data_IF_365193143721
#
_entry.id   IF_365193143721
#
_cell.length_a   1.000
_cell.length_b   1.000
_cell.length_c   1.000
_cell.angle_alpha   90.00
_cell.angle_beta   90.00
_cell.angle_gamma   90.00
#
_symmetry.space_group_name_H-M   'P 1'
#
loop_
_entity.id
_entity.type
_entity.pdbx_description
1 polymer ?
#
# COMPACT_ATOMS: atom_id res chain seq x y z
N UNK A 1 23.48 18.08 -66.33
CA UNK A 1 23.15 19.69 -67.29
C UNK A 1 24.28 20.11 -68.16
N UNK A 2 25.71 20.69 -67.54
CA UNK A 2 26.42 20.86 -68.69
C UNK A 2 26.90 20.07 -69.86
N UNK A 3 27.13 18.60 -69.38
CA UNK A 3 27.16 17.57 -70.11
C UNK A 3 26.48 17.49 -71.52
N UNK A 4 24.91 17.72 -71.13
CA UNK A 4 24.12 17.69 -72.42
C UNK A 4 24.02 18.70 -73.09
N UNK A 5 24.53 20.21 -72.49
CA UNK A 5 24.67 21.34 -73.37
C UNK A 5 25.87 20.93 -74.26
N UNK A 6 26.99 20.90 -73.85
CA UNK A 6 27.91 20.07 -74.60
C UNK A 6 27.73 19.27 -75.89
N UNK A 7 27.06 18.23 -75.28
CA UNK A 7 26.58 17.52 -76.42
C UNK A 7 25.89 18.25 -77.51
N UNK A 8 25.06 18.99 -76.93
CA UNK A 8 24.17 20.02 -78.32
C UNK A 8 24.88 20.65 -78.80
N UNK A 9 26.04 21.27 -78.66
CA UNK A 9 26.27 22.70 -78.51
C UNK A 9 26.07 23.94 -78.06
N UNK A 10 25.40 23.79 -77.50
CA UNK A 10 24.77 24.80 -76.79
C UNK A 10 25.28 25.45 -75.24
N UNK A 11 26.18 26.57 -75.90
CA UNK A 11 26.92 26.99 -74.70
C UNK A 11 25.88 28.41 -73.59
N UNK A 12 25.20 28.40 -73.93
CA UNK A 12 24.45 29.33 -72.89
C UNK A 12 23.70 28.23 -71.63
N UNK A 13 23.42 27.11 -72.01
CA UNK A 13 23.13 25.98 -71.05
C UNK A 13 24.31 25.28 -70.67
N UNK A 14 25.01 25.18 -71.23
CA UNK A 14 26.85 24.86 -70.71
C UNK A 14 26.96 25.92 -69.56
N UNK A 15 26.96 27.18 -69.73
CA UNK A 15 26.88 27.97 -69.04
C UNK A 15 25.64 28.49 -67.75
N UNK A 16 24.47 27.69 -67.61
CA UNK A 16 23.69 28.03 -66.92
C UNK A 16 23.51 26.89 -66.29
N UNK A 17 24.08 25.59 -66.64
CA UNK A 17 24.75 24.25 -66.18
C UNK A 17 25.74 24.67 -65.23
N UNK A 18 26.59 25.78 -65.29
CA UNK A 18 27.58 25.93 -64.24
C UNK A 18 26.95 27.01 -63.21
N UNK A 19 25.96 27.71 -63.35
CA UNK A 19 25.11 28.64 -62.32
C UNK A 19 24.82 27.48 -61.24
N UNK A 20 24.09 26.64 -61.58
CA UNK A 20 23.68 25.55 -61.27
C UNK A 20 24.53 24.59 -60.58
N UNK A 21 25.23 24.26 -60.90
CA UNK A 21 26.61 23.49 -60.02
C UNK A 21 27.34 24.52 -59.12
N UNK A 22 27.41 25.52 -59.17
CA UNK A 22 27.85 26.78 -58.33
C UNK A 22 27.02 26.84 -57.06
N UNK A 23 25.68 26.57 -57.17
CA UNK A 23 24.62 26.46 -55.95
C UNK A 23 24.87 25.43 -54.98
N UNK A 24 25.19 23.99 -55.77
CA UNK A 24 25.11 22.89 -55.24
C UNK A 24 26.82 23.45 -54.40
N UNK A 25 27.64 23.61 -54.78
CA UNK A 25 29.26 23.44 -54.33
C UNK A 25 28.75 24.70 -53.10
N UNK A 26 27.94 26.01 -53.60
CA UNK A 26 27.93 26.98 -51.74
C UNK A 26 27.11 26.23 -51.23
N UNK A 27 25.83 25.49 -51.33
CA UNK A 27 25.02 24.80 -50.07
C UNK A 27 26.14 23.46 -49.29
N UNK A 28 27.18 23.54 -50.17
CA UNK A 28 27.78 22.31 -49.51
C UNK A 28 29.13 22.92 -48.96
N UNK A 29 29.59 23.89 -48.61
CA UNK A 29 30.39 24.94 -47.90
C UNK A 29 31.35 24.75 -48.76
N UNK A 30 31.56 24.92 -50.10
CA UNK A 30 32.85 24.99 -51.70
C UNK A 30 32.97 26.06 -51.91
N UNK A 31 33.46 26.99 -51.26
CA UNK A 31 33.65 28.40 -51.39
C UNK A 31 34.30 28.94 -52.51
N UNK A 32 35.83 28.59 -52.57
CA UNK A 32 36.56 28.62 -53.40
C UNK A 32 36.21 28.17 -54.66
N UNK A 33 35.76 26.78 -54.99
CA UNK A 33 35.50 26.03 -56.43
C UNK A 33 34.09 26.63 -56.81
N UNK A 34 33.18 27.74 -55.56
CA UNK A 34 32.00 28.15 -56.19
C UNK A 34 32.38 29.45 -57.19
N UNK A 35 33.42 29.91 -56.34
CA UNK A 35 34.06 31.24 -57.04
C UNK A 35 34.84 31.21 -58.26
N UNK A 36 35.47 29.96 -58.32
CA UNK A 36 36.37 29.75 -59.46
C UNK A 36 35.36 29.25 -60.67
N UNK A 37 34.50 28.21 -60.03
CA UNK A 37 33.38 27.95 -61.05
C UNK A 37 32.36 29.22 -61.95
N UNK A 38 32.00 29.69 -60.70
CA UNK A 38 31.14 31.49 -61.12
C UNK A 38 31.96 32.30 -62.11
N UNK A 39 33.43 32.61 -61.84
CA UNK A 39 34.16 33.41 -62.70
C UNK A 39 34.02 32.89 -64.26
N UNK A 40 34.09 31.40 -64.24
CA UNK A 40 34.27 30.97 -65.28
C UNK A 40 32.87 30.80 -66.76
N UNK A 41 31.61 31.27 -65.69
CA UNK A 41 30.41 31.66 -66.61
C UNK A 41 30.49 33.07 -67.82
N UNK A 42 29.92 32.60 -68.80
CA UNK A 42 29.44 33.61 -69.76
C UNK A 42 28.57 34.03 -69.78
N UNK A 43 28.38 35.16 -68.59
CA UNK A 43 26.91 35.78 -68.21
C UNK A 43 26.23 36.44 -69.79
N UNK A 44 27.21 36.88 -70.58
CA UNK A 44 26.88 37.41 -71.82
C UNK A 44 25.93 36.31 -73.03
N UNK A 45 25.92 35.38 -72.59
CA UNK A 45 25.03 34.14 -73.33
C UNK A 45 24.37 33.64 -72.34
N UNK A 46 24.12 34.24 -71.22
CA UNK A 46 22.89 33.47 -70.22
C UNK A 46 21.23 34.30 -70.27
N UNK A 47 20.18 33.77 -71.17
CA UNK A 47 18.96 34.86 -70.75
C UNK A 47 19.07 35.41 -69.36
N UNK A 48 18.14 36.35 -69.33
CA UNK A 48 18.06 37.48 -68.14
C UNK A 48 17.66 36.51 -67.26
N UNK A 49 16.35 35.66 -66.87
CA UNK A 49 16.53 34.65 -65.78
C UNK A 49 17.78 34.55 -65.02
N UNK A 50 18.50 33.49 -66.12
CA UNK A 50 19.61 32.93 -65.46
C UNK A 50 20.74 34.19 -65.05
N UNK A 51 20.77 35.09 -65.43
CA UNK A 51 21.72 36.25 -65.56
C UNK A 51 21.32 36.74 -63.86
N UNK A 52 19.45 36.91 -64.32
CA UNK A 52 19.37 37.11 -62.65
C UNK A 52 19.74 36.45 -61.33
N UNK A 53 19.54 35.04 -61.87
CA UNK A 53 20.05 34.09 -60.85
C UNK A 53 21.51 33.90 -60.83
N UNK A 54 22.50 33.84 -61.62
CA UNK A 54 23.94 34.11 -61.60
C UNK A 54 24.43 35.33 -60.20
N UNK A 55 23.87 36.18 -60.21
CA UNK A 55 24.36 37.64 -60.02
C UNK A 55 23.51 37.12 -58.67
N UNK A 56 22.46 37.01 -58.14
CA UNK A 56 22.09 36.96 -56.99
C UNK A 56 22.84 35.24 -55.90
N UNK A 57 22.76 34.39 -56.58
CA UNK A 57 23.99 33.38 -56.58
C UNK A 57 25.69 33.87 -55.90
N UNK A 58 25.96 34.72 -56.71
CA UNK A 58 27.38 35.15 -56.24
C UNK A 58 27.21 35.86 -55.51
N UNK A 59 25.52 37.50 -54.76
CA UNK A 59 25.63 37.75 -53.80
C UNK A 59 25.54 36.42 -52.46
N UNK A 60 24.98 35.94 -52.59
CA UNK A 60 24.79 34.72 -51.67
C UNK A 60 26.10 34.04 -51.19
N UNK A 61 27.08 34.29 -52.25
CA UNK A 61 28.39 33.23 -51.97
C UNK A 61 29.14 34.55 -51.30
N UNK A 62 29.13 35.38 -51.68
CA UNK A 62 30.12 36.40 -50.66
C UNK A 62 29.12 36.89 -49.34
N UNK A 63 28.01 36.47 -48.86
CA UNK A 63 27.38 37.02 -47.74
C UNK A 63 27.56 35.84 -46.94
N UNK A 64 27.24 34.48 -47.62
CA UNK A 64 27.12 32.95 -46.84
C UNK A 64 28.74 32.98 -46.77
N UNK A 65 29.95 33.64 -47.26
CA UNK A 65 30.95 33.79 -46.83
C UNK A 65 31.37 34.61 -45.61
N UNK A 66 30.93 35.97 -45.77
CA UNK A 66 30.70 37.08 -44.48
C UNK A 66 30.46 37.10 -43.40
N UNK A 67 29.47 35.71 -43.22
CA UNK A 67 28.87 35.33 -42.33
C UNK A 67 29.37 33.56 -41.81
N UNK A 68 30.66 33.13 -42.05
CA UNK A 68 31.45 31.90 -42.18
C UNK A 68 32.84 32.59 -41.51
N UNK A 69 33.47 33.26 -41.93
CA UNK A 69 34.97 34.40 -41.37
C UNK A 69 34.34 35.14 -40.45
N UNK A 70 33.31 35.61 -40.23
CA UNK A 70 32.14 36.63 -39.01
C UNK A 70 33.81 37.34 -38.54
N UNK A 71 34.11 37.98 -39.15
CA UNK A 71 35.30 39.47 -39.30
C UNK A 71 34.98 40.56 -39.50
N UNK A 72 35.99 41.55 -38.53
CA UNK A 72 35.67 43.09 -38.69
C UNK A 72 36.12 43.53 -40.37
N UNK A 73 36.85 43.15 -40.74
CA UNK A 73 37.58 43.31 -42.01
C UNK A 73 37.36 42.57 -43.51
N UNK A 74 37.05 41.44 -43.76
CA UNK A 74 36.84 40.84 -44.74
C UNK A 74 35.73 40.10 -44.87
N UNK A 75 34.77 40.16 -44.04
CA UNK A 75 33.25 40.49 -43.93
C UNK A 75 32.47 41.60 -44.36
N UNK A 76 33.56 42.76 -44.58
CA UNK A 76 32.88 43.95 -44.69
C UNK A 76 33.15 44.49 -46.04
N UNK A 77 34.42 43.71 -46.73
CA UNK A 77 34.41 43.54 -48.28
C UNK A 77 33.66 42.92 -48.69
N UNK A 78 33.00 41.29 -48.43
CA UNK A 78 32.54 41.24 -48.89
C UNK A 78 30.91 40.98 -49.05
N UNK A 79 30.68 41.47 -47.90
CA UNK A 79 29.37 42.35 -48.05
C UNK A 79 29.03 43.71 -48.93
N UNK A 80 30.14 44.65 -49.44
CA UNK A 80 30.21 45.45 -50.47
C UNK A 80 30.05 44.89 -52.05
N UNK A 81 30.86 43.75 -51.89
CA UNK A 81 30.54 43.00 -53.46
C UNK A 81 29.27 42.44 -53.20
N UNK A 82 28.82 41.95 -51.93
CA UNK A 82 27.67 40.77 -52.59
C UNK A 82 26.28 41.69 -52.80
N UNK A 83 26.83 43.21 -52.36
CA UNK A 83 25.94 44.35 -52.64
C UNK A 83 25.69 44.89 -53.69
N UNK A 84 26.61 44.94 -54.83
CA UNK A 84 27.17 45.33 -56.03
C UNK A 84 26.35 44.18 -57.13
N UNK A 85 26.55 42.89 -56.24
CA UNK A 85 26.04 41.67 -57.34
C UNK A 85 24.22 41.76 -57.12
N UNK A 86 23.76 42.02 -55.61
CA UNK A 86 22.33 42.64 -55.87
C UNK A 86 22.03 43.51 -56.90
N UNK A 87 22.46 44.63 -56.79
CA UNK A 87 22.29 45.90 -57.51
C UNK A 87 21.93 45.00 -59.05
N UNK A 88 23.16 44.00 -59.31
CA UNK A 88 23.33 44.14 -60.76
C UNK A 88 22.11 43.34 -61.01
N UNK A 89 21.97 42.27 -60.39
CA UNK A 89 20.64 41.29 -60.28
C UNK A 89 19.26 42.03 -60.39
N UNK A 90 19.08 42.81 -59.28
CA UNK A 90 18.03 43.86 -59.26
C UNK A 90 17.10 44.81 -60.85
N UNK A 91 18.07 45.05 -61.25
CA UNK A 91 18.23 45.46 -62.85
C UNK A 91 17.29 45.16 -63.45
N UNK A 92 17.95 43.76 -63.53
CA UNK A 92 16.68 42.29 -64.29
C UNK A 92 15.12 41.84 -63.96
N UNK A 93 15.16 42.54 -62.67
CA UNK A 93 13.56 42.18 -62.07
C UNK A 93 12.78 43.33 -62.14
N UNK A 94 11.57 43.20 -62.16
CA UNK A 94 10.20 43.55 -61.59
C UNK A 94 10.43 44.07 -59.95
N UNK A 95 9.74 45.24 -59.81
CA UNK A 95 10.23 45.79 -58.81
C UNK A 95 9.28 45.41 -57.86
N UNK A 96 7.63 44.88 -58.40
CA UNK A 96 7.07 43.89 -57.78
C UNK A 96 7.49 42.49 -57.86
N UNK A 97 8.06 41.83 -57.81
CA UNK A 97 8.48 40.56 -57.65
C UNK A 97 9.22 40.07 -56.52
N UNK A 98 8.87 38.68 -56.58
CA UNK A 98 9.30 37.72 -55.18
C UNK A 98 10.89 38.08 -54.61
N UNK A 99 11.93 38.13 -56.25
CA UNK A 99 13.26 38.59 -56.32
C UNK A 99 13.49 39.72 -55.88
N UNK A 100 12.73 40.47 -56.86
CA UNK A 100 13.24 42.22 -55.98
C UNK A 100 13.11 42.23 -54.69
N UNK A 101 11.87 42.01 -54.36
CA UNK A 101 11.60 42.37 -52.29
C UNK A 101 12.46 41.51 -52.01
N UNK A 102 12.52 40.01 -51.77
CA UNK A 102 13.53 39.64 -51.03
C UNK A 102 15.10 39.94 -51.13
N UNK A 103 15.89 40.10 -52.55
CA UNK A 103 17.33 40.46 -52.56
C UNK A 103 17.46 42.27 -51.83
N UNK A 104 16.25 43.12 -52.32
CA UNK A 104 16.40 44.51 -51.82
C UNK A 104 16.36 44.52 -50.15
N UNK A 105 15.61 43.04 -49.56
CA UNK A 105 15.58 43.12 -48.19
C UNK A 105 16.25 42.49 -47.49
N UNK A 106 16.95 41.85 -47.96
CA UNK A 106 18.72 41.47 -47.96
C UNK A 106 19.44 42.36 -47.68
N UNK A 107 19.77 43.13 -49.32
CA UNK A 107 20.78 44.00 -49.12
C UNK A 107 20.18 44.80 -48.23
N UNK A 108 18.98 45.35 -47.69
CA UNK A 108 19.05 46.59 -46.44
C UNK A 108 19.26 45.61 -45.41
N UNK A 109 18.89 44.56 -44.87
CA UNK A 109 19.37 44.14 -43.74
C UNK A 109 20.82 43.87 -43.56
N UNK A 110 21.98 43.31 -44.57
CA UNK A 110 22.81 43.21 -44.45
C UNK A 110 23.69 44.90 -44.44
N UNK A 111 23.39 45.75 -44.89
CA UNK A 111 23.38 47.20 -44.44
C UNK A 111 23.07 47.83 -42.99
N UNK A 112 21.90 47.27 -42.47
CA UNK A 112 21.63 47.89 -41.32
C UNK A 112 19.99 48.07 -41.06
N UNK A 113 20.04 48.62 -42.07
CA UNK A 113 18.00 49.00 -42.60
C UNK A 113 16.74 47.72 -41.84
N UNK A 114 17.43 47.81 -40.58
CA UNK A 114 16.53 46.51 -40.57
C UNK A 114 14.63 46.47 -40.51
N UNK A 115 14.54 48.21 -40.68
CA UNK A 115 12.94 48.27 -40.50
C UNK A 115 12.49 47.62 -42.34
N UNK A 116 13.31 48.57 -42.81
CA UNK A 116 12.70 48.51 -44.15
C UNK A 116 13.20 47.18 -44.87
N UNK A 117 14.43 46.21 -44.19
CA UNK A 117 14.45 45.00 -44.54
C UNK A 117 13.29 44.11 -44.08
N UNK A 118 12.10 44.66 -42.87
CA UNK A 118 11.24 43.82 -42.36
C UNK A 118 10.07 43.89 -42.97
N UNK A 119 9.77 45.64 -43.44
CA UNK A 119 8.51 45.56 -43.65
C UNK A 119 8.85 44.86 -45.61
N UNK A 120 9.69 44.70 -46.44
CA UNK A 120 9.81 44.14 -47.36
C UNK A 120 9.19 42.67 -47.08
N UNK A 121 10.19 41.92 -46.18
CA UNK A 121 9.87 40.26 -45.93
C UNK A 121 8.32 40.26 -45.36
N UNK A 122 7.88 41.61 -44.57
CA UNK A 122 6.85 41.26 -44.47
C UNK A 122 5.67 40.91 -45.49
N UNK A 123 5.81 42.02 -46.42
CA UNK A 123 4.92 42.14 -47.99
C UNK A 123 4.82 40.74 -48.38
N UNK A 124 6.40 40.40 -48.80
CA UNK A 124 6.23 39.00 -48.91
C UNK A 124 5.59 37.67 -48.54
N UNK A 125 5.69 37.77 -47.01
CA UNK A 125 4.42 36.20 -46.66
C UNK A 125 3.20 36.69 -45.98
N UNK A 126 2.69 38.26 -46.07
CA UNK A 126 1.52 38.65 -46.10
C UNK A 126 0.50 38.71 -47.70
N UNK A 127 1.14 39.32 -48.67
CA UNK A 127 0.90 39.42 -50.21
C UNK A 127 1.09 38.23 -51.06
N UNK A 128 2.01 37.63 -50.79
CA UNK A 128 2.29 36.64 -52.20
C UNK A 128 1.77 35.17 -51.83
N UNK A 129 1.40 34.45 -52.74
CA UNK A 129 1.13 33.19 -52.73
C UNK A 129 3.03 32.40 -53.14
N UNK A 130 3.85 32.63 -52.29
CA UNK A 130 5.32 31.63 -51.98
C UNK A 130 5.30 30.18 -52.41
N UNK A 131 6.41 29.78 -53.06
CA UNK A 131 6.63 28.35 -52.88
C UNK A 131 7.22 27.84 -51.22
N UNK A 132 6.85 27.03 -51.16
CA UNK A 132 7.49 26.30 -49.99
C UNK A 132 9.05 26.53 -49.55
N UNK A 133 9.89 26.55 -50.79
CA UNK A 133 11.64 27.17 -51.02
C UNK A 133 11.94 28.70 -50.49
N UNK A 134 10.69 29.70 -51.29
CA UNK A 134 10.49 30.87 -50.93
C UNK A 134 10.51 31.06 -49.57
N UNK A 135 9.27 30.71 -48.94
CA UNK A 135 8.68 31.04 -48.00
C UNK A 135 10.08 30.41 -46.87
N UNK A 136 10.59 29.33 -47.03
CA UNK A 136 11.64 29.00 -45.96
C UNK A 136 12.56 30.16 -45.91
N UNK A 137 12.72 30.43 -46.79
CA UNK A 137 14.14 31.47 -47.21
C UNK A 137 13.58 32.61 -46.57
N UNK A 138 12.45 33.17 -46.82
CA UNK A 138 11.57 34.60 -46.57
C UNK A 138 11.39 34.64 -44.98
N UNK A 139 10.76 33.51 -44.43
CA UNK A 139 10.58 33.12 -43.13
C UNK A 139 11.87 33.30 -42.21
N UNK A 140 12.84 32.50 -42.82
CA UNK A 140 14.19 32.23 -42.20
C UNK A 140 14.71 33.42 -42.17
N UNK A 141 15.00 34.37 -42.96
CA UNK A 141 15.96 35.70 -42.53
C UNK A 141 15.11 37.20 -42.41
N UNK A 142 13.80 37.10 -42.24
CA UNK A 142 12.39 37.92 -41.27
C UNK A 142 13.53 37.03 -39.65
N UNK A 143 13.18 35.90 -39.77
CA UNK A 143 13.42 35.56 -37.98
C UNK A 143 14.81 35.77 -37.66
N UNK A 144 15.85 35.90 -38.19
CA UNK A 144 17.18 37.06 -37.86
C UNK A 144 16.68 38.07 -37.31
N UNK A 145 15.93 39.02 -38.11
CA UNK A 145 15.56 40.57 -37.11
C UNK A 145 14.92 40.60 -36.03
N UNK A 146 14.16 39.63 -36.10
CA UNK A 146 13.26 39.17 -34.60
C UNK A 146 14.23 38.77 -33.81
N UNK A 147 15.52 38.07 -33.93
CA UNK A 147 16.46 38.02 -33.16
C UNK A 147 17.23 38.70 -32.78
N UNK A 148 17.79 39.63 -33.24
CA UNK A 148 18.56 40.62 -33.19
C UNK A 148 17.85 41.81 -32.43
N UNK A 149 16.52 42.11 -32.64
CA UNK A 149 15.23 43.13 -31.75
C UNK A 149 14.84 42.24 -30.76
N UNK A 150 15.27 41.03 -30.25
CA UNK A 150 14.65 40.35 -29.07
C UNK A 150 13.46 40.04 -28.84
N UNK A 151 12.75 39.88 -30.07
CA UNK A 151 11.27 39.66 -30.42
C UNK A 151 11.18 37.95 -30.96
N UNK A 152 12.04 37.28 -29.72
CA UNK A 152 12.39 35.95 -30.12
C UNK A 152 11.03 35.02 -30.38
N UNK A 153 9.69 35.34 -29.31
CA UNK A 153 8.86 34.19 -29.92
C UNK A 153 7.89 34.51 -31.57
N UNK A 154 8.54 36.23 -32.24
CA UNK A 154 8.09 35.59 -33.53
C UNK A 154 9.36 34.99 -34.45
N UNK A 155 10.73 35.18 -33.96
CA UNK A 155 11.75 34.67 -34.46
C UNK A 155 11.28 32.67 -34.42
N UNK A 156 10.85 32.59 -33.26
CA UNK A 156 10.35 30.90 -32.78
C UNK A 156 9.73 30.43 -33.98
N UNK A 157 8.53 31.02 -34.29
CA UNK A 157 7.41 30.97 -34.78
C UNK A 157 7.87 31.11 -36.45
N UNK A 158 8.56 32.33 -37.05
CA UNK A 158 9.05 32.50 -38.41
C UNK A 158 9.83 30.84 -38.74
N UNK A 159 10.63 30.46 -37.84
CA UNK A 159 11.79 29.42 -37.75
C UNK A 159 11.02 27.91 -37.88
N UNK A 160 9.99 27.98 -37.15
CA UNK A 160 9.18 27.00 -37.17
C UNK A 160 8.55 26.80 -38.11
N UNK A 161 8.07 27.88 -39.04
CA UNK A 161 7.63 27.81 -40.08
C UNK A 161 8.39 27.87 -41.33
N UNK A 162 9.74 27.99 -41.17
CA UNK A 162 10.85 27.81 -42.46
C UNK A 162 11.32 26.44 -42.31
N UNK A 163 11.47 25.88 -41.26
CA UNK A 163 11.65 24.63 -41.07
C UNK A 163 10.49 23.29 -41.46
N UNK A 164 9.39 23.65 -41.54
CA UNK A 164 8.30 22.92 -42.38
C UNK A 164 8.44 23.59 -43.32
N UNK A 165 8.71 24.38 -44.08
CA UNK A 165 8.61 24.30 -45.55
C UNK A 165 10.11 24.28 -46.24
N UNK A 166 11.08 23.55 -45.09
CA UNK A 166 12.42 22.95 -45.98
C UNK A 166 12.18 21.67 -46.42
N UNK A 167 11.22 21.01 -45.02
CA UNK A 167 11.31 20.08 -44.88
C UNK A 167 10.03 19.57 -45.93
N UNK A 168 9.29 20.39 -46.74
CA UNK A 168 7.92 20.10 -47.98
C UNK A 168 9.03 20.67 -49.06
N UNK A 169 9.63 20.86 -49.12
CA UNK A 169 10.87 21.71 -50.44
C UNK A 169 11.74 20.48 -50.42
N UNK A 170 11.75 20.00 -49.52
CA UNK A 170 13.13 18.74 -49.63
C UNK A 170 14.03 19.42 -49.43
N UNK A 171 14.05 20.99 -49.10
CA UNK A 171 15.53 21.46 -48.95
C UNK A 171 16.77 21.11 -47.32
N UNK A 172 17.74 21.07 -47.91
CA UNK A 172 18.86 20.15 -46.81
C UNK A 172 20.06 21.13 -46.19
N UNK A 173 19.55 22.61 -46.28
CA UNK A 173 20.78 23.45 -45.82
C UNK A 173 20.11 23.71 -44.18
N UNK A 174 19.62 23.28 -43.62
CA UNK A 174 18.71 23.42 -42.12
C UNK A 174 19.55 24.80 -41.18
N UNK A 175 19.27 25.68 -41.93
CA UNK A 175 19.70 26.61 -41.28
C UNK A 175 18.38 26.67 -40.28
N UNK A 176 17.02 27.24 -40.70
CA UNK A 176 16.16 27.31 -39.93
C UNK A 176 15.83 26.32 -38.48
N UNK A 177 16.56 24.32 -38.79
CA UNK A 177 16.30 23.94 -37.85
C UNK A 177 17.54 24.01 -36.56
N UNK A 178 18.39 24.60 -37.41
CA UNK A 178 19.67 25.26 -36.25
C UNK A 178 19.43 26.53 -35.25
N UNK A 179 18.90 27.30 -36.05
CA UNK A 179 18.49 28.05 -35.45
C UNK A 179 17.09 28.52 -34.74
N UNK A 180 16.33 27.27 -34.55
CA UNK A 180 15.31 26.63 -33.96
C UNK A 180 15.58 26.18 -32.80
N UNK A 181 16.80 25.42 -32.94
CA UNK A 181 17.30 24.62 -31.75
C UNK A 181 17.62 25.70 -30.62
N UNK A 182 18.76 26.09 -31.61
CA UNK A 182 19.43 27.17 -30.30
C UNK A 182 18.48 28.47 -29.62
N UNK A 183 17.66 28.28 -30.30
CA UNK A 183 16.41 29.51 -29.20
C UNK A 183 15.51 28.42 -28.52
N UNK A 184 15.24 27.30 -28.93
CA UNK A 184 14.38 26.15 -27.94
C UNK A 184 15.51 25.96 -26.80
N UNK A 185 16.56 25.50 -27.01
CA UNK A 185 17.71 25.20 -26.16
C UNK A 185 18.08 26.91 -25.02
N UNK A 186 18.37 27.94 -25.43
CA UNK A 186 18.13 29.06 -24.84
C UNK A 186 17.00 29.37 -23.76
N UNK A 187 15.54 28.51 -24.38
CA UNK A 187 14.54 28.86 -23.40
C UNK A 187 14.09 27.40 -22.53
N UNK A 188 15.23 26.52 -22.34
CA UNK A 188 14.52 25.12 -21.84
C UNK A 188 13.90 23.99 -22.12
N UNK A 189 13.77 24.25 -23.55
CA UNK A 189 13.02 23.46 -24.04
C UNK A 189 14.29 22.16 -25.38
N UNK A 190 15.18 21.58 -24.48
CA UNK A 190 16.43 20.68 -24.20
C UNK A 190 15.31 19.49 -25.30
N UNK A 191 14.12 19.25 -25.02
CA UNK A 191 13.60 17.99 -25.82
C UNK A 191 13.43 18.66 -27.37
N UNK A 192 13.20 19.68 -27.68
CA UNK A 192 13.25 19.54 -29.03
C UNK A 192 13.86 20.33 -30.01
N UNK A 193 14.87 20.95 -28.62
CA UNK A 193 16.05 21.21 -29.50
C UNK A 193 16.99 20.40 -29.48
N UNK A 194 16.74 18.92 -28.98
CA UNK A 194 18.07 18.35 -29.09
C UNK A 194 17.25 17.24 -30.69
N UNK A 195 15.78 17.40 -31.12
CA UNK A 195 15.45 16.78 -32.16
C UNK A 195 15.63 17.21 -33.13
N UNK A 196 15.80 18.94 -33.12
CA UNK A 196 15.60 19.44 -34.45
C UNK A 196 17.58 19.38 -34.75
N UNK A 197 18.39 19.66 -34.07
CA UNK A 197 19.85 19.72 -33.76
C UNK A 197 19.70 18.44 -34.80
N UNK A 198 19.68 17.17 -34.14
CA UNK A 198 19.55 15.79 -34.69
C UNK A 198 19.06 15.82 -36.03
N UNK A 199 18.05 15.80 -36.35
CA UNK A 199 17.40 16.34 -37.68
C UNK A 199 18.47 17.14 -38.43
N UNK A 200 19.08 18.38 -38.19
CA UNK A 200 20.43 18.87 -38.75
C UNK A 200 21.71 18.63 -39.24
N UNK A 201 21.84 17.86 -38.53
CA UNK A 201 23.14 16.64 -38.39
C UNK A 201 22.60 15.54 -39.41
N UNK A 202 21.57 14.99 -39.37
CA UNK A 202 21.23 13.82 -40.41
C UNK A 202 21.74 14.76 -41.78
N UNK A 203 20.66 15.74 -41.87
CA UNK A 203 20.29 16.21 -43.29
C UNK A 203 21.64 16.64 -43.12
N UNK A 204 22.23 17.22 -42.89
CA UNK A 204 23.93 17.65 -43.56
C UNK A 204 24.70 16.91 -43.70
N UNK A 205 24.48 15.91 -43.33
CA UNK A 205 25.72 14.92 -43.24
C UNK A 205 24.90 13.96 -45.29
N UNK A 206 23.60 14.04 -44.76
CA UNK A 206 23.12 13.44 -46.13
C UNK A 206 23.70 14.07 -47.38
N UNK A 207 23.25 15.47 -47.16
CA UNK A 207 23.83 16.65 -48.30
C UNK A 207 25.30 16.68 -48.88
N UNK A 208 26.31 16.74 -47.17
CA UNK A 208 27.75 16.58 -47.91
C UNK A 208 27.79 18.18 -47.10
N UNK A 209 26.82 18.76 -46.58
CA UNK A 209 27.38 20.17 -46.47
C UNK A 209 28.45 20.15 -44.86
N UNK A 210 29.07 20.48 -44.99
CA UNK A 210 30.76 20.06 -44.60
C UNK A 210 30.21 21.74 -43.26
N UNK A 211 30.05 23.18 -44.11
CA UNK A 211 30.04 23.68 -42.96
C UNK A 211 28.84 23.35 -42.37
N UNK A 212 27.50 23.12 -42.39
CA UNK A 212 26.42 23.22 -41.53
C UNK A 212 27.24 21.61 -40.43
N UNK A 213 27.47 20.65 -41.21
CA UNK A 213 28.18 19.86 -40.20
C UNK A 213 28.53 19.77 -39.21
N UNK A 214 30.18 21.06 -39.63
CA UNK A 214 30.92 21.51 -38.68
C UNK A 214 29.72 22.29 -37.86
N UNK A 215 29.00 23.10 -37.78
CA UNK A 215 28.06 24.23 -37.23
C UNK A 215 27.23 23.55 -36.33
N UNK A 216 26.61 22.06 -36.33
CA UNK A 216 25.75 21.08 -35.81
C UNK A 216 26.55 20.40 -35.11
N UNK A 217 28.08 20.12 -35.23
CA UNK A 217 29.02 19.18 -34.09
C UNK A 217 29.41 20.06 -33.00
N UNK A 218 29.31 21.67 -32.91
CA UNK A 218 29.51 22.17 -31.72
C UNK A 218 28.36 22.39 -31.11
N UNK A 219 27.42 22.78 -31.35
CA UNK A 219 25.59 22.92 -30.72
C UNK A 219 25.31 20.94 -30.31
N UNK A 220 25.25 19.93 -30.95
CA UNK A 220 24.94 19.28 -30.92
C UNK A 220 25.22 18.38 -29.28
N UNK A 221 26.55 18.38 -29.11
CA UNK A 221 26.84 17.57 -27.72
C UNK A 221 26.59 17.98 -26.29
N UNK A 222 25.90 19.87 -26.68
CA UNK A 222 25.82 20.49 -25.38
C UNK A 222 24.24 19.83 -25.29
N UNK A 223 23.36 20.13 -25.78
CA UNK A 223 21.96 19.76 -25.94
C UNK A 223 21.82 18.32 -25.68
N UNK A 224 23.19 17.22 -26.30
CA UNK A 224 22.35 15.93 -26.10
C UNK A 224 22.89 15.60 -24.69
N UNK A 225 23.82 16.45 -24.17
CA UNK A 225 24.59 15.99 -22.42
C UNK A 225 23.55 16.34 -21.81
N UNK A 226 23.24 17.72 -22.32
CA UNK A 226 22.13 18.40 -20.90
C UNK A 226 20.76 17.58 -21.07
N UNK A 227 20.26 17.20 -21.86
CA UNK A 227 19.56 15.57 -22.09
C UNK A 227 19.37 15.20 -21.40
N UNK A 228 20.53 14.16 -21.68
CA UNK A 228 20.84 13.29 -20.50
C UNK A 228 21.39 13.80 -19.16
N UNK A 229 21.67 14.46 -18.80
CA UNK A 229 21.46 14.70 -16.99
C UNK A 229 20.04 15.40 -16.77
N UNK A 230 19.07 15.40 -17.88
CA UNK A 230 17.66 16.16 -17.64
C UNK A 230 16.92 14.43 -17.28
N UNK A 231 17.37 13.30 -18.09
CA UNK A 231 16.91 12.01 -18.06
C UNK A 231 17.40 11.39 -16.64
N UNK A 232 18.34 11.45 -16.16
CA UNK A 232 19.30 11.34 -15.42
C UNK A 232 18.94 11.48 -13.68
N UNK A 233 18.00 13.48 -14.09
CA UNK A 233 17.40 13.54 -12.74
C UNK A 233 16.40 13.03 -12.45
N UNK A 234 15.22 12.45 -13.42
CA UNK A 234 13.91 12.18 -13.59
C UNK A 234 14.35 10.84 -12.79
N UNK A 235 15.04 9.90 -13.59
CA UNK A 235 15.24 8.34 -12.97
C UNK A 235 16.22 8.47 -11.46
N UNK A 236 16.83 9.50 -11.01
CA UNK A 236 17.16 9.70 -9.54
C UNK A 236 15.56 9.97 -8.66
N UNK A 237 14.96 11.20 -9.22
CA UNK A 237 13.83 11.05 -8.39
C UNK A 237 13.25 9.96 -8.21
N UNK A 238 12.80 9.35 -9.55
CA UNK A 238 11.40 8.14 -9.58
C UNK A 238 12.21 6.92 -8.55
N UNK A 239 13.71 6.92 -8.46
CA UNK A 239 14.23 6.14 -7.35
C UNK A 239 13.97 6.22 -6.42
N UNK A 240 14.78 7.91 -6.22
CA UNK A 240 14.04 8.25 -4.76
C UNK A 240 12.74 8.04 -4.26
N UNK A 241 11.77 8.46 -4.69
CA UNK A 241 10.13 8.20 -4.24
C UNK A 241 9.77 6.91 -4.38
N UNK A 242 10.29 5.91 -5.39
CA UNK A 242 9.96 4.53 -5.20
C UNK A 242 10.82 3.76 -3.88
N UNK A 243 11.71 4.14 -3.52
CA UNK A 243 12.58 3.93 -2.29
C UNK A 243 11.62 3.74 -1.08
N UNK A 244 11.54 5.45 -1.05
CA UNK A 244 10.57 5.86 -0.12
C UNK A 244 8.76 5.61 0.17
N UNK A 245 8.33 4.70 -1.24
CA UNK A 245 6.87 4.25 -1.45
C UNK A 245 7.33 2.75 -0.58
N UNK A 246 8.43 2.36 -0.99
CA UNK A 246 8.66 0.95 -0.47
C UNK A 246 9.14 0.76 0.43
N UNK A 247 9.63 1.47 1.11
CA UNK A 247 9.54 1.69 2.82
C UNK A 247 8.22 1.47 3.48
N UNK A 248 7.88 2.76 3.02
CA UNK A 248 6.34 3.13 3.81
C UNK A 248 5.76 1.69 3.64
N UNK A 249 5.51 1.04 2.86
CA UNK A 249 4.77 -0.10 2.16
C UNK A 249 5.37 -1.44 3.08
N UNK A 250 6.49 -1.24 3.41
CA UNK A 250 6.90 -2.99 4.52
C UNK A 250 6.92 -1.94 6.01
N UNK A 251 6.81 -0.56 5.97
CA UNK A 251 6.10 -0.01 7.69
C UNK A 251 4.60 -0.68 7.89
N UNK A 252 3.83 -0.58 7.02
CA UNK A 252 2.60 -1.06 6.96
C UNK A 252 2.61 -2.61 7.27
N UNK A 253 3.09 -2.71 6.14
CA UNK A 253 3.09 -5.00 6.85
C UNK A 253 3.72 -5.29 8.12
N UNK A 254 4.84 -4.57 8.47
CA UNK A 254 5.09 -4.47 9.93
C UNK A 254 4.10 -4.41 10.73
N UNK A 255 3.27 -3.39 10.67
CA UNK A 255 2.32 -2.98 11.74
C UNK A 255 1.11 -3.97 11.45
N UNK A 256 0.83 -4.66 10.11
CA UNK A 256 -0.36 -5.56 10.02
C UNK A 256 0.07 -6.71 10.87
N UNK A 257 0.87 -6.82 10.86
CA UNK A 257 1.95 -8.77 11.15
C UNK A 257 1.92 -8.25 12.76
N UNK A 258 2.05 -7.13 13.85
CA UNK A 258 2.20 -6.97 14.88
C UNK A 258 0.40 -6.79 15.34
N UNK A 259 -0.33 -6.02 14.65
CA UNK A 259 -1.52 -6.03 14.98
C UNK A 259 -2.37 -7.25 14.94
N UNK A 260 -2.06 -8.32 13.72
CA UNK A 260 -2.55 -9.92 13.84
C UNK A 260 -2.18 -10.59 15.24
N UNK A 261 -0.96 -10.31 15.68
CA UNK A 261 -0.31 -10.75 16.79
C UNK A 261 -0.86 -10.36 18.01
N UNK A 262 -0.53 -9.18 18.09
CA UNK A 262 -1.98 -8.57 18.97
C UNK A 262 -3.51 -9.24 19.44
N UNK A 263 -4.42 -9.28 18.17
CA UNK A 263 -5.46 -10.23 18.30
C UNK A 263 -5.46 -11.38 18.31
N UNK A 264 -3.96 -11.80 18.22
CA UNK A 264 -4.11 -13.65 18.19
C UNK A 264 -4.14 -13.40 20.19
N UNK A 265 -3.31 -12.92 20.27
CA UNK A 265 -3.03 -12.72 22.22
C UNK A 265 -4.08 -12.54 22.89
N UNK A 266 -4.84 -11.34 22.09
CA UNK A 266 -6.33 -10.78 23.19
C UNK A 266 -7.16 -11.93 22.99
N UNK A 267 -7.33 -12.67 22.25
CA UNK A 267 -8.54 -13.83 22.00
C UNK A 267 -8.12 -14.85 22.81
N UNK A 268 -7.04 -15.50 23.25
CA UNK A 268 -6.57 -15.96 23.79
C UNK A 268 -6.51 -15.54 25.64
N UNK A 269 -6.73 -14.66 25.76
CA UNK A 269 -6.58 -13.93 27.06
C UNK A 269 -8.61 -13.80 27.28
N UNK A 270 -8.76 -13.48 26.33
CA UNK A 270 -10.65 -13.26 26.50
C UNK A 270 -10.97 -14.69 27.04
N UNK A 271 -11.07 -15.93 26.06
CA UNK A 271 -11.11 -17.01 26.11
C UNK A 271 -10.92 -18.01 27.75
N UNK A 272 -9.74 -17.53 27.80
CA UNK A 272 -9.47 -17.89 29.19
C UNK A 272 -10.27 -17.15 30.66
N UNK A 273 -10.24 -15.93 30.61
CA UNK A 273 -11.19 -15.37 31.16
C UNK A 273 -12.93 -15.78 31.10
N UNK A 274 -13.44 -15.96 30.04
CA UNK A 274 -14.44 -16.38 29.93
C UNK A 274 -14.97 -18.09 30.33
N UNK A 275 -13.68 -18.97 30.17
CA UNK A 275 -13.57 -20.23 31.30
C UNK A 275 -13.55 -19.86 32.67
N UNK A 276 -12.36 -19.26 32.88
CA UNK A 276 -12.83 -18.73 34.73
C UNK A 276 -13.91 -18.35 35.36
N UNK A 277 -14.34 -17.23 34.49
CA UNK A 277 -15.87 -16.71 35.02
C UNK A 277 -16.60 -18.04 34.96
N UNK A 278 -16.96 -18.81 33.91
CA UNK A 278 -17.70 -19.83 34.19
C UNK A 278 -17.43 -21.14 34.61
N UNK A 279 -16.16 -21.35 35.05
CA UNK A 279 -15.58 -21.76 36.38
C UNK A 279 -15.93 -21.20 37.99
N UNK A 280 -15.69 -20.12 38.01
CA UNK A 280 -16.15 -19.30 39.10
C UNK A 280 -18.16 -19.30 39.50
N UNK A 281 -18.78 -19.35 38.61
CA UNK A 281 -20.26 -19.57 38.15
C UNK A 281 -20.42 -20.97 38.99
N UNK A 282 -20.29 -22.00 38.73
CA UNK A 282 -20.02 -23.02 39.04
C UNK A 282 -19.79 -23.67 40.36
N UNK A 283 -18.63 -23.11 40.58
CA UNK A 283 -18.48 -23.29 42.49
C UNK A 283 -19.37 -22.50 43.24
N UNK A 284 -19.80 -21.34 43.10
CA UNK A 284 -20.86 -20.42 43.28
C UNK A 284 -22.24 -21.06 43.81
N UNK A 285 -22.45 -22.06 42.72
CA UNK A 285 -23.76 -22.76 42.62
C UNK A 285 -23.45 -23.86 43.51
N UNK A 286 -22.58 -24.45 43.51
CA UNK A 286 -22.42 -25.39 44.58
C UNK A 286 -22.15 -25.27 46.13
N UNK A 287 -21.45 -24.45 46.05
CA UNK A 287 -21.46 -23.74 47.38
C UNK A 287 -23.35 -22.98 47.76
N UNK A 288 -23.78 -22.53 47.16
CA UNK A 288 -25.35 -22.19 47.69
C UNK A 288 -25.98 -23.44 47.88
N UNK A 289 -25.65 -24.56 46.83
CA UNK A 289 -26.14 -25.48 47.43
C UNK A 289 -26.15 -26.22 48.61
N UNK A 290 -24.77 -26.74 48.94
CA UNK A 290 -24.05 -26.95 50.42
C UNK A 290 -24.64 -25.93 51.58
N UNK A 291 -24.76 -24.83 51.17
CA UNK A 291 -25.43 -24.15 52.25
C UNK A 291 -26.58 -24.13 52.73
N UNK A 292 -27.69 -24.06 51.42
CA UNK A 292 -28.85 -24.78 51.43
C UNK A 292 -28.90 -25.90 52.17
N UNK A 293 -28.32 -26.92 52.28
CA UNK A 293 -28.35 -28.42 52.80
C UNK A 293 -28.12 -28.25 54.24
N UNK A 294 -27.29 -27.65 54.45
CA UNK A 294 -26.74 -27.39 55.88
C UNK A 294 -27.96 -26.35 56.38
N UNK A 295 -28.12 -25.21 56.21
CA UNK A 295 -29.71 -24.65 56.76
C UNK A 295 -31.12 -25.65 57.31
N UNK A 296 -31.39 -26.64 56.66
CA UNK A 296 -32.07 -27.60 56.76
C UNK A 296 -31.74 -28.32 57.71
N UNK A 297 -30.76 -28.55 57.39
CA UNK A 297 -29.84 -29.49 58.71
C UNK A 297 -30.38 -29.68 60.39
N UNK A 298 -29.87 -27.95 60.10
CA UNK A 298 -29.44 -27.10 61.43
C UNK A 298 -31.10 -26.91 61.73
N UNK A 299 -32.16 -26.77 60.88
CA UNK A 299 -33.22 -26.22 61.39
C UNK A 299 -34.24 -28.09 61.79
N UNK A 300 -33.67 -28.68 61.48
CA UNK A 300 -34.36 -30.33 61.71
C UNK A 300 -33.57 -30.61 63.04
N UNK A 301 -32.61 -30.09 63.49
CA UNK A 301 -31.57 -30.38 64.39
C UNK A 301 -32.67 -29.21 65.83
N UNK A 302 -32.98 -28.41 65.57
CA UNK A 302 -33.36 -27.76 66.52
C UNK A 302 -34.60 -28.17 67.14
N UNK A 303 -35.28 -28.39 65.97
CA UNK A 303 -36.20 -29.07 66.10
C UNK A 303 -36.59 -30.16 66.82
N UNK A 304 -35.58 -31.44 67.24
CA UNK A 304 -35.76 -32.36 67.65
C UNK A 304 -35.05 -32.32 69.05
N UNK A 305 -34.41 -31.29 69.18
CA UNK A 305 -34.21 -30.59 70.85
C UNK A 305 -35.43 -30.14 71.37
N UNK A 306 -36.38 -29.17 70.69
CA UNK A 306 -37.30 -28.27 71.39
C UNK A 306 -38.52 -29.41 71.38
N UNK A 307 -38.84 -30.81 70.59
CA UNK A 307 -39.97 -31.74 71.32
C UNK A 307 -39.13 -32.56 72.46
N UNK A 308 -37.86 -33.08 72.82
CA UNK A 308 -37.17 -33.46 73.88
C UNK A 308 -37.43 -32.87 74.72
N UNK A 309 -36.93 -31.45 75.16
CA UNK A 309 -37.31 -30.39 75.93
C UNK A 309 -38.52 -30.22 76.59
N UNK A 310 -39.59 -30.28 75.66
CA UNK A 310 -40.89 -30.33 75.91
C UNK A 310 -41.41 -31.87 76.55
N UNK A 311 -40.73 -32.69 76.30
CA UNK A 311 -41.01 -34.16 76.86
C UNK A 311 -40.69 -33.87 78.57
N UNK A 312 -38.89 -33.56 78.38
CA UNK A 312 -38.78 -33.50 79.86
C UNK A 312 -39.58 -32.69 80.56
N UNK A 313 -40.01 -31.82 80.35
CA UNK A 313 -40.72 -30.38 80.71
C UNK A 313 -42.32 -31.25 81.44
N UNK A 314 -42.74 -31.57 80.64
CA UNK A 314 -43.99 -32.31 81.48
C UNK A 314 -43.94 -33.48 82.09
N UNK A 315 -42.65 -34.18 81.58
CA UNK A 315 -42.27 -35.21 82.88
C UNK A 315 -42.09 -34.63 84.50
N UNK A 316 -41.32 -33.80 84.39
CA UNK A 316 -40.91 -32.89 85.60
C UNK A 316 -42.18 -31.77 86.01
N UNK A 317 -42.89 -31.65 85.42
CA UNK A 317 -44.51 -31.15 86.11
C UNK A 317 -45.04 -32.06 86.43
N UNK A 318 -45.40 -33.10 85.57
CA UNK A 318 -46.01 -33.89 86.37
C UNK A 318 -45.65 -34.96 87.44
N UNK A 319 -44.16 -35.03 87.78
CA UNK A 319 -43.16 -35.45 88.98
C UNK A 319 -43.17 -34.53 90.22
N UNK A 320 -43.42 -33.27 90.13
CA UNK A 320 -43.56 -32.11 91.15
C UNK A 320 -45.39 -31.95 91.10
N UNK A 321 -46.41 -31.70 90.41
CA UNK A 321 -47.64 -32.31 90.72
C UNK A 321 -47.86 -33.41 91.77
N UNK A 322 -47.47 -34.46 91.57
CA UNK A 322 -47.55 -35.72 92.50
C UNK A 322 -46.94 -35.26 93.68
N UNK A 323 -45.88 -34.90 93.64
CA UNK A 323 -45.35 -34.04 95.19
C UNK A 323 -45.63 -33.22 95.84
N UNK A 324 -46.22 -32.83 95.16
CA UNK A 324 -46.84 -31.53 95.98
C UNK A 324 -48.37 -31.70 96.79
N UNK A 325 -48.85 -32.59 95.56
CA UNK A 325 -50.41 -33.23 96.00
C UNK A 325 -49.87 -34.11 97.08
N UNK A 326 -48.80 -34.78 97.48
CA UNK A 326 -48.01 -36.07 98.62
C UNK A 326 -48.83 -37.23 98.01
N UNK A 327 -49.00 -37.23 96.60
CA UNK A 327 -49.17 -38.37 95.79
C UNK A 327 -48.63 -39.47 95.65
N UNK A 328 -47.44 -39.99 97.13
CA UNK A 328 -46.40 -40.42 96.27
C UNK A 328 -46.36 -41.82 95.88
N UNK A 329 -47.34 -42.26 96.06
CA UNK A 329 -47.80 -43.81 95.34
C UNK A 329 -47.95 -43.79 93.93
N UNK A 330 -48.66 -42.88 93.44
CA UNK A 330 -48.57 -42.34 92.04
C UNK A 330 -47.18 -42.06 90.91
N UNK A 331 -46.29 -41.87 92.06
CA UNK A 331 -44.78 -41.48 91.22
C UNK A 331 -44.18 -42.58 90.63
N UNK A 332 -44.44 -43.70 91.12
CA UNK A 332 -43.63 -44.96 91.14
C UNK A 332 -44.22 -45.51 89.84
N UNK A 333 -46.23 -45.39 89.32
CA UNK A 333 -46.70 -45.47 87.96
C UNK A 333 -46.23 -44.87 87.45
N UNK A 334 -45.89 -43.62 87.52
CA UNK A 334 -45.69 -42.81 86.45
C UNK A 334 -43.72 -42.88 85.46
N UNK A 335 -42.60 -43.07 86.63
CA UNK A 335 -41.29 -42.85 86.61
C UNK A 335 -41.28 -44.50 85.67
N UNK A 336 -42.56 -46.03 85.82
CA UNK A 336 -42.63 -47.24 85.17
C UNK A 336 -43.23 -46.98 83.91
N UNK A 337 -43.97 -45.96 83.80
CA UNK A 337 -44.35 -45.19 82.29
C UNK A 337 -43.86 -45.18 81.15
N UNK A 338 -42.25 -44.39 81.48
CA UNK A 338 -41.20 -44.23 80.84
C UNK A 338 -40.63 -45.08 80.16
N UNK A 339 -41.31 -45.69 78.91
CA UNK A 339 -40.37 -47.05 78.09
C UNK A 339 -39.61 -46.23 77.12
N UNK A 340 -38.59 -46.73 78.06
CA UNK A 340 -37.01 -46.12 77.34
C UNK A 340 -36.74 -46.89 75.61
N UNK A 341 -37.12 -47.73 76.14
CA UNK A 341 -37.45 -48.58 74.60
C UNK A 341 -38.05 -48.02 73.68
N UNK A 342 -39.22 -47.51 74.04
CA UNK A 342 -40.04 -47.14 72.40
C UNK A 342 -39.38 -45.70 72.37
N UNK A 343 -38.46 -44.75 73.51
CA UNK A 343 -38.23 -43.40 73.13
C UNK A 343 -36.80 -43.87 72.00
N UNK A 344 -36.90 -44.77 72.41
CA UNK A 344 -35.21 -44.68 71.58
C UNK A 344 -35.64 -45.86 69.84
N UNK A 345 -36.74 -46.54 70.14
CA UNK A 345 -36.85 -46.72 69.14
C UNK A 345 -38.02 -45.53 68.04
N UNK A 346 -37.88 -44.62 68.54
CA UNK A 346 -38.60 -43.13 67.89
C UNK A 346 -37.46 -42.54 67.51
N UNK A 347 -35.91 -42.33 68.68
CA UNK A 347 -34.72 -42.06 68.10
C UNK A 347 -34.42 -42.31 66.76
N UNK A 348 -34.25 -43.58 66.93
CA UNK A 348 -33.90 -44.04 65.70
C UNK A 348 -34.57 -44.17 64.16
N UNK A 349 -35.93 -44.25 64.76
CA UNK A 349 -37.15 -43.32 63.39
C UNK A 349 -36.78 -42.36 62.65
N UNK A 350 -36.47 -41.27 64.31
CA UNK A 350 -36.17 -40.13 63.68
C UNK A 350 -34.44 -39.77 63.11
N UNK A 351 -33.62 -40.25 63.59
CA UNK A 351 -32.69 -40.54 63.21
C UNK A 351 -32.25 -41.01 61.63
N UNK A 352 -33.13 -42.13 61.48
CA UNK A 352 -33.33 -42.76 59.91
C UNK A 352 -33.38 -41.74 58.64
N UNK A 353 -34.76 -40.76 59.45
CA UNK A 353 -35.44 -40.11 58.49
C UNK A 353 -34.41 -38.83 57.94
N UNK A 354 -33.90 -38.08 59.00
CA UNK A 354 -33.01 -37.30 59.05
C UNK A 354 -31.79 -37.12 58.06
N UNK A 355 -30.91 -38.88 58.38
CA UNK A 355 -30.30 -39.35 57.79
C UNK A 355 -30.76 -38.92 56.16
N UNK A 356 -31.32 -40.18 55.79
CA UNK A 356 -31.99 -40.55 54.35
C UNK A 356 -32.77 -38.61 53.96
N UNK A 357 -33.12 -37.90 54.62
CA UNK A 357 -33.25 -36.60 54.10
C UNK A 357 -32.30 -36.08 53.40
N UNK A 358 -30.96 -36.08 53.82
CA UNK A 358 -29.80 -35.38 53.62
C UNK A 358 -28.69 -36.36 52.41
N UNK A 359 -29.36 -37.42 52.76
CA UNK A 359 -28.38 -38.68 52.01
C UNK A 359 -29.29 -39.99 51.30
N UNK A 360 -30.46 -39.69 50.62
CA UNK A 360 -31.64 -40.48 49.97
C UNK A 360 -31.07 -41.47 49.44
N UNK A 361 -29.73 -41.59 48.35
CA UNK A 361 -29.27 -42.69 47.92
C UNK A 361 -27.81 -43.52 49.10
N UNK A 362 -27.85 -43.32 50.18
CA UNK A 362 -27.17 -43.89 50.86
C UNK A 362 -27.08 -45.55 50.72
N UNK A 363 -28.21 -46.05 50.89
CA UNK A 363 -28.55 -47.83 51.03
C UNK A 363 -28.12 -48.02 49.81
N UNK A 364 -28.44 -47.39 48.65
CA UNK A 364 -27.90 -47.95 47.16
C UNK A 364 -26.94 -47.48 46.85
N UNK A 365 -25.76 -46.25 47.25
CA UNK A 365 -24.15 -46.37 47.08
C UNK A 365 -23.54 -47.50 48.29
N UNK A 366 -24.27 -47.41 49.35
CA UNK A 366 -23.56 -48.30 50.43
C UNK A 366 -23.57 -49.75 49.67
N UNK A 367 -24.93 -50.17 49.02
CA UNK A 367 -25.10 -51.87 48.61
C UNK A 367 -24.02 -51.41 47.22
N UNK A 368 -23.61 -50.66 46.40
CA UNK A 368 -22.87 -51.02 45.47
C UNK A 368 -21.79 -51.26 45.57
N UNK A 369 -21.09 -51.07 47.26
CA UNK A 369 -20.15 -51.90 47.61
C UNK A 369 -20.08 -53.38 47.58
N UNK A 370 -20.91 -54.17 47.37
CA UNK A 370 -21.21 -55.28 47.84
C UNK A 370 -21.47 -56.14 46.69
N UNK A 371 -21.26 -57.95 46.37
CA UNK A 371 -21.63 -58.63 45.04
C UNK A 371 -23.37 -58.67 45.76
N UNK A 372 -24.12 -59.12 44.62
CA UNK A 372 -25.59 -59.20 44.91
C UNK A 372 -25.96 -60.20 46.08
N UNK A 373 -25.26 -61.28 46.89
CA UNK A 373 -25.76 -62.49 47.89
C UNK A 373 -25.48 -61.68 48.85
N UNK A 374 -24.46 -60.78 49.51
CA UNK A 374 -24.21 -60.06 49.97
C UNK A 374 -24.66 -58.23 50.80
N UNK A 375 -25.23 -57.76 49.70
CA UNK A 375 -26.02 -57.09 49.87
C UNK A 375 -26.96 -56.88 50.77
N UNK A 376 -27.17 -55.63 51.79
CA UNK A 376 -28.22 -55.75 53.06
C UNK A 376 -29.15 -54.91 52.62
N UNK A 377 -30.21 -55.86 52.83
CA UNK A 377 -31.72 -55.82 52.65
C UNK A 377 -32.51 -55.76 53.91
N UNK A 378 -33.15 -54.57 53.43
CA UNK A 378 -34.07 -54.54 54.68
C UNK A 378 -35.71 -54.97 54.81
N UNK A 379 -36.21 -54.93 56.09
CA UNK A 379 -37.45 -55.56 56.13
C UNK A 379 -38.86 -54.24 55.76
N UNK A 380 -39.85 -54.75 55.21
CA UNK A 380 -40.92 -54.10 55.41
C UNK A 380 -41.01 -52.93 56.14
N UNK A 381 -40.93 -51.37 55.61
CA UNK A 381 -41.38 -50.40 56.36
C UNK A 381 -40.10 -49.99 57.74
N UNK A 382 -38.95 -50.77 56.98
CA UNK A 382 -37.27 -50.36 58.16
C UNK A 382 -36.98 -49.74 56.77
N UNK A 383 -36.36 -48.63 57.77
CA UNK A 383 -35.81 -47.20 56.91
C UNK A 383 -34.09 -47.60 56.63
N UNK A 384 -33.37 -47.61 58.17
CA UNK A 384 -31.92 -48.16 58.26
C UNK A 384 -31.93 -49.52 59.33
N UNK A 385 -30.86 -50.45 58.77
CA UNK A 385 -30.60 -51.24 59.83
C UNK A 385 -29.95 -51.40 60.75
N UNK A 386 -29.82 -51.82 62.02
CA UNK A 386 -28.68 -51.76 62.45
C UNK A 386 -27.08 -51.34 62.03
N UNK A 387 -26.35 -52.53 60.92
CA UNK A 387 -25.48 -52.05 59.95
C UNK A 387 -25.58 -50.63 59.53
N UNK A 388 -26.19 -50.63 59.03
CA UNK A 388 -26.27 -48.67 57.69
C UNK A 388 -26.76 -47.54 59.16
N UNK A 389 -27.27 -47.99 60.07
CA UNK A 389 -27.00 -46.98 60.97
C UNK A 389 -25.73 -46.86 61.72
N UNK A 390 -24.44 -47.91 61.81
CA UNK A 390 -23.70 -48.06 62.40
C UNK A 390 -22.31 -46.82 61.32
N UNK A 391 -22.93 -47.14 59.76
CA UNK A 391 -22.37 -46.18 58.80
C UNK A 391 -22.66 -45.30 58.32
N UNK A 392 -23.91 -44.94 58.60
CA UNK A 392 -24.58 -43.34 58.64
C UNK A 392 -24.29 -42.82 59.68
N UNK A 393 -23.81 -43.12 61.30
CA UNK A 393 -23.01 -42.47 62.13
C UNK A 393 -21.67 -42.07 61.71
N UNK A 394 -20.97 -43.21 60.69
CA UNK A 394 -19.83 -43.12 60.82
C UNK A 394 -19.87 -41.91 59.50
N UNK A 395 -20.85 -41.73 58.38
CA UNK A 395 -20.97 -41.11 57.40
C UNK A 395 -21.07 -39.45 57.93
N UNK A 396 -21.16 -39.08 59.42
CA UNK A 396 -22.10 -37.72 60.03
C UNK A 396 -20.72 -37.59 60.98
N UNK A 397 -19.88 -38.52 60.51
CA UNK A 397 -17.92 -37.76 61.07
C UNK A 397 -17.89 -38.54 62.74
N UNK A 398 -18.89 -39.41 63.18
CA UNK A 398 -19.29 -40.09 63.85
C UNK A 398 -18.19 -41.55 63.85
N UNK A 399 -16.93 -41.47 63.65
CA UNK A 399 -16.12 -42.44 63.60
C UNK A 399 -15.48 -43.43 64.73
N UNK A 400 -16.03 -43.10 65.68
CA UNK A 400 -15.67 -43.05 67.16
C UNK A 400 -16.49 -44.39 67.55
N UNK A 401 -15.91 -45.87 67.77
CA UNK A 401 -16.79 -47.19 68.31
C UNK A 401 -17.20 -46.78 69.58
N UNK A 402 -16.60 -45.83 70.61
CA UNK A 402 -17.25 -46.08 71.76
C UNK A 402 -18.65 -44.71 71.76
N UNK A 403 -18.72 -44.10 71.00
CA UNK A 403 -19.48 -42.90 70.50
C UNK A 403 -21.09 -43.42 69.96
N UNK A 404 -20.40 -44.73 69.08
CA UNK A 404 -21.07 -45.44 67.66
C UNK A 404 -22.22 -46.39 69.08
N UNK A 405 -21.30 -46.92 69.92
CA UNK A 405 -21.72 -48.15 71.05
C UNK A 405 -22.99 -47.20 71.63
N UNK A 406 -22.74 -45.65 72.37
CA UNK A 406 -23.77 -45.12 73.15
C UNK A 406 -24.41 -44.81 72.47
N UNK A 407 -24.60 -44.31 71.62
CA UNK A 407 -25.85 -43.88 70.45
C UNK A 407 -26.90 -44.85 70.07
N UNK A 408 -26.16 -45.92 69.75
CA UNK A 408 -26.70 -47.24 69.80
C UNK A 408 -26.94 -48.31 70.69
N UNK A 409 -26.51 -48.33 71.94
CA UNK A 409 -26.68 -49.06 73.06
C UNK A 409 -26.40 -50.44 73.00
N UNK A 410 -25.40 -50.52 72.11
CA UNK A 410 -25.04 -51.86 72.03
C UNK A 410 -23.51 -51.94 72.95
N UNK A 411 -23.29 -52.92 73.09
CA UNK A 411 -21.42 -53.07 73.96
C UNK A 411 -20.60 -52.65 72.40
N UNK A 412 -19.29 -52.32 72.84
CA UNK A 412 -18.27 -52.34 72.03
C UNK A 412 -17.93 -53.37 71.27
N UNK A 413 -17.80 -54.40 71.55
CA UNK A 413 -17.36 -55.52 70.85
C UNK A 413 -18.51 -56.05 69.86
N UNK A 414 -19.86 -55.47 69.98
CA UNK A 414 -21.35 -55.77 68.87
C UNK A 414 -20.76 -54.70 67.74
N UNK A 415 -20.42 -53.64 67.88
CA UNK A 415 -19.84 -52.69 67.09
C UNK A 415 -18.91 -52.91 66.56
N UNK A 416 -17.75 -53.55 67.25
CA UNK A 416 -16.41 -53.73 66.20
C UNK A 416 -16.91 -55.19 65.47
N UNK A 417 -17.58 -56.03 66.12
CA UNK A 417 -18.28 -57.04 65.01
C UNK A 417 -19.15 -56.68 64.16
N UNK A 418 -20.23 -55.70 64.20
CA UNK A 418 -20.95 -55.28 62.65
C UNK A 418 -20.26 -55.13 61.94
N UNK A 419 -19.13 -53.90 62.86
CA UNK A 419 -17.90 -52.86 61.62
C UNK A 419 -17.10 -53.90 60.65
N UNK A 420 -16.63 -54.93 61.38
CA UNK A 420 -15.75 -56.15 61.13
C UNK A 420 -16.16 -56.63 59.79
N UNK A 421 -17.50 -57.11 60.45
CA UNK A 421 -18.32 -58.08 59.47
C UNK A 421 -18.97 -57.49 58.37
N UNK A 422 -19.32 -56.48 58.03
CA UNK A 422 -19.40 -55.20 56.81
C UNK A 422 -18.31 -55.40 56.06
N UNK A 423 -16.95 -54.65 56.83
CA UNK A 423 -15.89 -54.31 55.80
C UNK A 423 -15.82 -56.12 55.23
N UNK A 424 -15.32 -56.91 55.69
CA UNK A 424 -14.89 -58.53 54.95
C UNK A 424 -16.09 -58.92 53.80
N UNK A 425 -17.21 -58.24 53.90
CA UNK A 425 -17.94 -58.43 52.88
C UNK A 425 -18.03 -57.21 52.34
N UNK A 426 -17.34 -56.50 52.04
CA UNK A 426 -17.33 -55.60 50.60
C UNK A 426 -16.03 -55.91 50.16
N UNK A 427 -16.51 -55.51 48.09
CA UNK A 427 -15.46 -55.33 47.39
C UNK A 427 -14.52 -54.73 47.79
N UNK A 428 -14.30 -53.92 48.35
CA UNK A 428 -13.66 -52.85 48.93
C UNK A 428 -12.22 -53.62 49.88
N UNK A 429 -10.90 -52.49 50.18
CA UNK A 429 -10.29 -52.72 51.32
C UNK A 429 -10.55 -52.54 52.36
N UNK A 430 -10.48 -53.35 53.54
CA UNK A 430 -11.34 -52.66 54.83
C UNK A 430 -10.75 -51.39 55.43
N UNK A 431 -9.54 -50.91 54.98
CA UNK A 431 -8.87 -49.80 55.20
C UNK A 431 -9.49 -48.29 54.71
N UNK A 432 -10.45 -48.88 53.39
CA UNK A 432 -10.59 -47.43 52.46
C UNK A 432 -11.98 -47.50 52.81
N UNK A 433 -12.45 -48.32 53.52
CA UNK A 433 -14.41 -48.80 53.31
C UNK A 433 -14.90 -47.48 53.82
N UNK A 434 -14.59 -47.57 55.07
CA UNK A 434 -15.05 -45.99 55.84
C UNK A 434 -14.41 -44.65 55.26
N UNK A 435 -13.52 -44.96 54.48
CA UNK A 435 -13.36 -42.91 53.76
C UNK A 435 -13.74 -43.42 52.35
N UNK A 436 -14.59 -44.82 51.73
CA UNK A 436 -15.71 -44.33 50.56
C UNK A 436 -16.88 -44.28 51.49
N UNK A 437 -17.65 -44.72 52.64
CA UNK A 437 -18.33 -44.39 52.98
C UNK A 437 -18.61 -42.24 53.28
N UNK A 438 -17.82 -42.22 53.69
CA UNK A 438 -17.49 -40.76 54.21
C UNK A 438 -17.61 -39.88 52.87
N UNK A 439 -17.57 -40.17 51.55
CA UNK A 439 -18.14 -40.02 49.98
C UNK A 439 -19.20 -40.13 49.79
N UNK A 440 -20.16 -41.09 50.03
CA UNK A 440 -21.19 -40.78 49.89
C UNK A 440 -22.20 -39.48 50.04
N UNK A 441 -23.00 -39.26 48.79
CA UNK A 441 -23.31 -37.99 48.51
C UNK A 441 -24.71 -37.35 49.19
N UNK A 442 -24.50 -36.33 50.02
CA UNK A 442 -25.71 -35.29 50.22
C UNK A 442 -26.43 -35.03 49.14
N UNK A 443 -27.73 -34.91 48.84
CA UNK A 443 -28.47 -34.34 47.67
C UNK A 443 -27.98 -33.38 46.58
#
# INVERSE_FOLDING_TARGET
MQDLGHRLGDSAKVSYGKVKLGFILLSSGMFKETFELLESVNVKLLPDTAKTEYYFLNARTFYDLADYDNDKHYSRIYNSQASSYIDSGLTLCKADSYLYLYFDGLRMLKAGNMNEAADNLNRLLSSYKLTDHELAVTASTLSDIYIQTQQIDKAINLLITAAMADIRSSTKETAAAINLAQLLHKRGDVKNAYVYTRQAMDDASYYGARQRKMQVSTVLPIIANEKINYLEYQKKALVFYGSLLTLLALVIVIFAVIIYKQLKKLRIADKKIIEANHQQQIIIDKLNEAETIKEEYIGYYFNLIAVYINKLEKFKISIENKILTKKFDEIRPLINSINLRKEREELFIIFDKVFLKIFPNFVDEFNSYFQREDQVKLLPNQLLNTELRIFALVRLGIVDPEKIAGILEYSLNTIYNYKTRIKNKSTLPNEDFEKVIMKIKAV
#
